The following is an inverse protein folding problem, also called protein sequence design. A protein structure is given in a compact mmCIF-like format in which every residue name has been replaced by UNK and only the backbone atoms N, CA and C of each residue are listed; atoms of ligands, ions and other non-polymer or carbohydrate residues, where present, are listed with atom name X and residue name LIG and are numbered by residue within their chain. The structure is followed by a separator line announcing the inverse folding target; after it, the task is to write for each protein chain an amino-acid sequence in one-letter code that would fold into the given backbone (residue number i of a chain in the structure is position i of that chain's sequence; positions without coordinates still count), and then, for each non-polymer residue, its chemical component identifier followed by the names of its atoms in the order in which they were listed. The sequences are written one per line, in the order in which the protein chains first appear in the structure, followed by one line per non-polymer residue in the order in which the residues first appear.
data_IF_848910751681
#
_entry.id   IF_848910751681
#
_cell.length_a   1.000
_cell.length_b   1.000
_cell.length_c   1.000
_cell.angle_alpha   90.00
_cell.angle_beta   90.00
_cell.angle_gamma   90.00
#
_symmetry.space_group_name_H-M   'P 1'
#
loop_
_entity.id
_entity.type
_entity.pdbx_description
1 polymer ?
#
# COMPACT_ATOMS: atom_id res chain seq x y z
N UNK A 1 12.72 10.97 10.93
CA UNK A 1 11.84 9.69 10.70
C UNK A 1 10.78 9.91 10.24
N UNK A 2 9.81 9.40 9.37
CA UNK A 2 8.51 9.45 9.30
C UNK A 2 7.78 8.79 10.11
N UNK A 3 6.72 9.51 10.61
CA UNK A 3 5.68 8.65 11.48
C UNK A 3 4.71 8.12 10.92
N UNK A 4 4.06 6.95 10.64
CA UNK A 4 3.15 6.31 10.08
C UNK A 4 2.03 5.92 11.26
N UNK A 5 0.96 6.60 11.24
CA UNK A 5 -0.17 6.28 12.43
C UNK A 5 -1.42 5.93 11.36
N UNK A 6 -1.49 4.30 11.92
CA UNK A 6 -2.86 4.05 11.01
C UNK A 6 -3.86 3.57 12.11
N UNK A 7 -5.45 3.81 11.88
CA UNK A 7 -6.34 3.13 13.03
C UNK A 7 -7.91 2.52 11.99
N UNK A 8 -7.81 1.53 12.89
CA UNK A 8 -8.78 0.36 11.95
C UNK A 8 -10.34 -0.16 12.97
N UNK A 9 -10.28 0.64 13.68
CA UNK A 9 -11.82 0.56 14.46
C UNK A 9 -12.23 2.00 14.24
N UNK A 10 -13.71 1.63 13.29
CA UNK A 10 -14.01 2.68 12.69
C UNK A 10 -13.84 3.22 11.33
N UNK A 11 -14.06 3.78 10.75
CA UNK A 11 -14.04 4.32 9.68
C UNK A 11 -11.71 4.56 9.55
N UNK A 12 -11.43 3.56 8.82
CA UNK A 12 -10.04 3.60 8.08
C UNK A 12 -9.33 5.47 7.87
N UNK A 13 -8.12 5.51 9.13
CA UNK A 13 -7.77 6.87 8.94
C UNK A 13 -5.87 5.92 8.75
N UNK A 14 -5.38 6.74 7.98
CA UNK A 14 -3.81 7.24 8.03
C UNK A 14 -3.24 8.80 7.86
N UNK A 15 -2.39 8.66 8.83
CA UNK A 15 -1.60 9.76 9.44
C UNK A 15 -0.21 9.88 9.13
N UNK A 16 0.45 10.46 8.26
CA UNK A 16 1.79 10.56 8.31
C UNK A 16 2.27 11.85 8.96
N UNK A 17 3.21 11.75 10.02
CA UNK A 17 3.62 12.70 10.66
C UNK A 17 2.55 13.66 11.36
N UNK A 18 1.50 12.76 11.89
CA UNK A 18 0.03 13.79 11.83
C UNK A 18 -0.49 14.15 10.68
N UNK A 19 -0.41 14.43 9.27
CA UNK A 19 -1.01 15.15 8.22
C UNK A 19 -2.23 13.57 7.81
N UNK A 20 -3.14 13.68 7.08
CA UNK A 20 -4.18 12.69 6.84
C UNK A 20 -3.97 12.27 5.45
N UNK A 21 -3.53 11.02 5.23
CA UNK A 21 -3.50 10.36 3.76
C UNK A 21 -4.74 9.96 3.44
N UNK A 22 -5.25 11.22 2.59
CA UNK A 22 -6.48 10.84 2.13
C UNK A 22 -6.75 10.65 0.36
N UNK A 23 -5.61 10.42 -0.20
CA UNK A 23 -5.16 10.24 -1.78
C UNK A 23 -5.18 8.73 -2.19
N UNK A 24 -5.80 7.92 -1.53
CA UNK A 24 -5.56 6.40 -1.92
C UNK A 24 -6.39 6.75 -2.95
N UNK A 25 -6.12 6.37 -3.98
CA UNK A 25 -7.02 6.10 -5.65
C UNK A 25 -7.44 5.04 -5.72
N UNK A 26 -7.19 3.63 -5.20
CA UNK A 26 -7.78 2.79 -4.80
C UNK A 26 -8.19 2.06 -3.68
N UNK A 27 -8.77 1.05 -3.33
CA UNK A 27 -9.00 0.20 -2.11
C UNK A 27 -8.07 -0.61 -2.41
N UNK A 28 -7.28 -1.27 -3.03
CA UNK A 28 -6.28 -2.02 -3.46
C UNK A 28 -4.77 -1.41 -2.79
N UNK A 29 -4.69 -0.12 -3.50
CA UNK A 29 -3.59 0.51 -3.02
C UNK A 29 -3.80 0.46 -1.34
N UNK A 30 -4.82 1.12 -0.97
CA UNK A 30 -5.13 1.07 0.55
C UNK A 30 -4.42 -0.51 1.29
N UNK A 31 -5.10 -1.46 0.81
CA UNK A 31 -4.82 -2.67 1.40
C UNK A 31 -3.61 -3.00 1.47
N UNK A 32 -2.77 -2.71 0.33
CA UNK A 32 -1.43 -2.98 0.27
C UNK A 32 -0.76 -2.26 1.27
N UNK A 33 -0.68 -1.35 1.79
CA UNK A 33 -0.05 -0.43 2.57
C UNK A 33 -0.62 -1.18 4.15
N UNK A 34 -2.11 -1.36 4.45
CA UNK A 34 -2.10 -1.50 5.36
C UNK A 34 -1.81 -3.46 5.88
N UNK A 35 -1.83 -4.34 4.49
CA UNK A 35 -1.19 -5.33 4.38
C UNK A 35 0.82 -5.15 5.04
N UNK A 36 1.03 -4.27 3.98
CA UNK A 36 3.15 -4.27 4.48
C UNK A 36 2.85 -3.85 5.81
N UNK A 37 2.32 -2.99 6.26
CA UNK A 37 2.14 -2.52 7.57
C UNK A 37 2.22 -3.45 8.69
N UNK A 38 1.22 -4.23 8.61
CA UNK A 38 0.91 -5.23 9.78
C UNK A 38 1.94 -6.39 9.27
N UNK A 39 2.23 -6.82 8.13
CA UNK A 39 3.78 -7.85 8.22
C UNK A 39 4.58 -7.60 8.20
N UNK A 40 5.64 -6.47 8.51
CA UNK A 40 6.07 -5.56 8.62
C UNK A 40 7.67 -6.55 8.93
N UNK A 41 7.49 -7.76 9.77
CA UNK A 41 8.45 -8.31 10.07
C UNK A 41 8.88 -9.66 9.25
N UNK A 42 8.27 -9.70 8.02
CA UNK A 42 8.29 -10.74 6.67
C UNK A 42 9.06 -9.95 5.56
N UNK A 43 9.86 -10.24 5.00
CA UNK A 43 10.09 -10.34 3.50
C UNK A 43 9.13 -10.77 2.48
N UNK A 44 8.42 -10.16 1.64
CA UNK A 44 7.21 -9.94 0.82
C UNK A 44 7.31 -10.84 -0.32
N UNK A 45 7.57 -11.89 -1.24
CA UNK A 45 7.57 -11.80 -2.82
C UNK A 45 6.80 -10.96 -3.26
N UNK A 46 7.13 -10.59 -4.60
CA UNK A 46 6.18 -9.67 -5.11
C UNK A 46 5.04 -10.24 -6.10
N UNK A 47 5.22 -11.80 -6.25
CA UNK A 47 4.44 -12.92 -7.22
C UNK A 47 3.05 -12.80 -5.80
N UNK A 48 3.43 -13.18 -4.87
CA UNK A 48 2.80 -13.43 -3.97
C UNK A 48 1.67 -12.12 -3.10
N UNK A 49 2.25 -11.14 -3.85
CA UNK A 49 1.85 -9.74 -3.17
C UNK A 49 0.51 -9.66 -4.88
N UNK A 50 1.19 -9.88 -5.76
CA UNK A 50 0.76 -9.60 -6.72
C UNK A 50 -0.53 -10.10 -6.62
N UNK A 51 -0.55 -11.69 -6.81
CA UNK A 51 -1.56 -12.87 -6.75
C UNK A 51 -2.79 -12.30 -5.07
N UNK A 52 -2.53 -12.07 -3.96
CA UNK A 52 -2.68 -11.48 -3.06
C UNK A 52 -4.14 -11.01 -3.62
N UNK A 53 -3.54 -9.47 -4.43
CA UNK A 53 -4.15 -8.11 -4.17
C UNK A 53 -5.02 -7.91 -5.33
N UNK A 54 -4.62 -8.81 -6.70
CA UNK A 54 -5.05 -8.87 -7.98
C UNK A 54 -5.33 -10.77 -8.07
N UNK A 55 -5.92 -11.15 -8.15
CA UNK A 55 -6.09 -12.83 -7.95
C UNK A 55 -7.03 -13.39 -9.54
N UNK A 56 -7.94 -11.93 -9.68
CA UNK A 56 -8.32 -12.24 -11.10
C UNK A 56 -8.00 -11.85 -12.34
N UNK A 57 -6.77 -11.32 -12.19
CA UNK A 57 -5.74 -10.84 -13.09
C UNK A 57 -4.93 -11.55 -13.70
N UNK A 58 -4.72 -12.10 -14.97
CA UNK A 58 -3.63 -12.42 -15.06
C UNK A 58 -2.08 -11.98 -14.74
N UNK A 59 -1.05 -12.39 -14.65
CA UNK A 59 -0.15 -12.75 -13.57
C UNK A 59 0.91 -11.38 -14.10
N UNK A 60 0.67 -10.87 -15.58
CA UNK A 60 1.44 -10.20 -15.75
C UNK A 60 0.82 -8.57 -15.66
N UNK A 61 -0.37 -9.13 -15.70
CA UNK A 61 -1.45 -7.97 -15.22
C UNK A 61 -0.94 -7.27 -13.63
N UNK A 62 -1.32 -7.99 -13.01
CA UNK A 62 -0.62 -8.34 -11.56
C UNK A 62 0.28 -7.50 -11.07
N UNK A 63 1.24 -8.38 -11.57
CA UNK A 63 2.54 -7.97 -11.54
C UNK A 63 2.89 -6.32 -11.69
N UNK A 64 2.17 -5.90 -13.06
CA UNK A 64 1.72 -4.16 -13.35
C UNK A 64 1.26 -3.56 -12.56
N UNK A 65 0.35 -3.96 -12.06
CA UNK A 65 -0.52 -2.99 -10.94
C UNK A 65 -0.11 -3.30 -9.86
N UNK A 66 0.70 -4.43 -9.03
CA UNK A 66 1.37 -4.40 -7.79
C UNK A 66 2.30 -2.81 -7.82
N UNK A 67 3.15 -3.19 -9.39
CA UNK A 67 4.28 -2.13 -9.65
C UNK A 67 3.76 -0.67 -8.96
N UNK A 68 2.63 -0.66 -9.69
CA UNK A 68 2.11 0.78 -10.31
C UNK A 68 1.29 1.28 -8.65
N UNK A 69 1.11 0.32 -7.99
CA UNK A 69 0.74 0.22 -6.35
C UNK A 69 1.76 0.79 -5.43
N UNK A 70 2.62 -0.26 -5.60
CA UNK A 70 4.03 0.19 -4.99
C UNK A 70 5.00 2.03 -5.23
N UNK A 71 4.60 2.42 -6.32
CA UNK A 71 5.15 3.49 -6.66
C UNK A 71 4.05 4.32 -5.89
N UNK A 72 2.88 4.27 -6.27
CA UNK A 72 2.21 5.54 -5.30
C UNK A 72 2.10 5.56 -3.80
N UNK A 73 2.06 4.53 -3.59
CA UNK A 73 2.54 4.50 -2.03
C UNK A 73 4.12 4.98 -1.47
N UNK A 74 5.23 4.80 -2.16
CA UNK A 74 6.26 5.52 -1.88
C UNK A 74 5.97 7.07 -2.19
N UNK A 75 5.08 7.43 -3.31
CA UNK A 75 5.02 9.00 -3.45
C UNK A 75 4.06 9.51 -2.15
N UNK A 76 3.45 8.82 -1.99
CA UNK A 76 2.41 9.03 -0.54
C UNK A 76 2.75 8.99 0.45
N UNK A 77 3.95 8.26 0.64
CA UNK A 77 4.78 7.99 1.82
C UNK A 77 6.02 9.34 1.91
N UNK A 78 6.01 10.26 0.85
CA UNK A 78 7.36 11.21 0.68
C UNK A 78 8.12 10.40 0.39
N UNK A 79 8.87 9.44 -0.01
CA UNK A 79 9.84 8.36 -0.13
C UNK A 79 10.74 8.90 -1.75
N UNK A 80 9.53 9.36 -2.87
CA UNK A 80 10.30 9.88 -3.62
C UNK A 80 9.08 11.08 -4.66
N UNK A 81 9.87 11.72 -5.26
CA UNK A 81 9.42 13.05 -5.18
C UNK A 81 8.25 12.41 -6.59
N UNK A 82 7.34 13.17 -7.01
CA UNK A 82 6.40 12.89 -7.88
C UNK A 82 6.21 13.43 -9.28
#
# INVERSE_FOLDING_TARGET
MNQLTLSFLGAFKALLNGLPLINFRSAKVQGLLIYLVLTRQHAHERAVLATLFWPDEPERVANQNLRQSLYRLRQLLGDIES
#
